data_IF_213029321377
#
_entry.id   IF_213029321377
#
_cell.length_a   1.000
_cell.length_b   1.000
_cell.length_c   1.000
_cell.angle_alpha   90.00
_cell.angle_beta   90.00
_cell.angle_gamma   90.00
#
_symmetry.space_group_name_H-M   'P 1'
#
loop_
_entity.id
_entity.type
_entity.pdbx_description
1 polymer ?
#
# COMPACT_ATOMS: atom_id res chain seq x y z
N UNK A 1 23.94 -23.54 -29.92
CA UNK A 1 23.97 -22.74 -28.64
C UNK A 1 22.50 -22.49 -27.97
N UNK A 2 22.27 -23.28 -26.86
CA UNK A 2 20.66 -23.33 -26.14
C UNK A 2 20.88 -22.16 -25.51
N UNK A 3 19.22 -21.58 -25.80
CA UNK A 3 19.05 -20.17 -25.39
C UNK A 3 18.95 -20.44 -23.45
N UNK A 4 19.60 -20.56 -22.35
CA UNK A 4 19.39 -20.50 -21.19
C UNK A 4 18.50 -19.34 -20.45
N UNK A 5 17.21 -18.98 -21.20
CA UNK A 5 16.29 -18.48 -20.73
C UNK A 5 15.63 -18.54 -19.44
N UNK A 6 15.95 -20.03 -18.83
CA UNK A 6 14.64 -20.66 -17.68
C UNK A 6 15.08 -19.86 -16.65
N UNK A 7 16.31 -19.35 -16.25
CA UNK A 7 16.43 -18.65 -14.98
C UNK A 7 15.36 -17.04 -15.00
N UNK A 8 15.82 -16.48 -16.12
CA UNK A 8 15.58 -15.35 -16.31
C UNK A 8 13.88 -14.81 -16.72
N UNK A 9 13.44 -16.08 -17.41
CA UNK A 9 12.06 -15.72 -17.88
C UNK A 9 10.92 -16.28 -16.18
N UNK A 10 11.39 -16.88 -15.62
CA UNK A 10 10.93 -17.41 -14.24
C UNK A 10 10.78 -16.01 -13.46
N UNK A 11 12.23 -15.59 -12.92
CA UNK A 11 11.97 -13.96 -12.64
C UNK A 11 11.29 -12.92 -13.31
N UNK A 12 10.95 -13.22 -14.02
CA UNK A 12 10.24 -12.07 -14.77
C UNK A 12 8.41 -12.24 -14.79
N UNK A 13 8.26 -13.78 -14.90
CA UNK A 13 7.10 -14.20 -14.67
C UNK A 13 6.31 -13.75 -12.98
N UNK A 14 7.78 -14.82 -12.25
CA UNK A 14 7.13 -14.07 -10.99
C UNK A 14 6.80 -12.76 -10.61
N UNK A 15 7.47 -12.00 -10.69
CA UNK A 15 7.26 -10.71 -10.68
C UNK A 15 6.39 -10.11 -11.65
N UNK A 16 5.67 -10.47 -12.39
CA UNK A 16 4.59 -9.66 -12.85
C UNK A 16 3.49 -10.43 -12.18
N UNK A 17 3.83 -12.13 -11.78
CA UNK A 17 2.23 -12.46 -10.96
C UNK A 17 2.44 -11.65 -9.66
N UNK A 18 3.39 -11.08 -9.34
CA UNK A 18 3.56 -9.91 -7.91
C UNK A 18 2.74 -9.08 -8.16
N UNK A 19 2.84 -8.21 -9.25
CA UNK A 19 2.57 -6.75 -9.70
C UNK A 19 0.85 -6.84 -10.21
N UNK A 20 0.49 -7.52 -10.62
CA UNK A 20 -0.94 -7.73 -11.20
C UNK A 20 -2.14 -8.25 -9.92
N UNK A 21 -1.31 -9.12 -8.90
CA UNK A 21 -2.01 -9.68 -7.59
C UNK A 21 -1.96 -8.75 -6.66
N UNK A 22 -0.92 -8.28 -6.28
CA UNK A 22 -0.61 -7.86 -4.89
C UNK A 22 -0.02 -6.10 -4.81
N UNK A 23 -0.28 -4.99 -4.05
CA UNK A 23 0.04 -4.13 -3.57
C UNK A 23 2.22 -4.29 -3.65
N UNK A 24 2.43 -3.56 -3.80
CA UNK A 24 4.52 -4.01 -3.76
C UNK A 24 4.95 -3.76 -2.10
N UNK A 25 4.48 -3.32 -1.20
CA UNK A 25 4.45 -3.30 0.46
C UNK A 25 4.40 -5.24 0.47
N UNK A 26 3.62 -5.73 -0.16
CA UNK A 26 3.62 -7.20 0.46
C UNK A 26 4.72 -7.99 -0.38
N UNK A 27 5.07 -7.47 -1.60
CA UNK A 27 6.09 -8.10 -2.40
C UNK A 27 7.08 -9.48 -1.84
N UNK A 28 7.69 -8.34 -0.60
CA UNK A 28 8.64 -9.64 0.21
C UNK A 28 8.42 -11.09 1.31
N UNK A 29 7.14 -10.09 1.33
CA UNK A 29 6.57 -11.31 2.00
C UNK A 29 6.29 -12.44 1.26
N UNK A 30 5.34 -12.52 0.57
CA UNK A 30 5.17 -13.00 -0.57
C UNK A 30 6.05 -14.16 -1.12
N UNK A 31 7.20 -13.69 -1.39
CA UNK A 31 8.23 -14.16 -1.72
C UNK A 31 8.76 -15.32 -0.38
N UNK A 32 9.30 -14.50 0.44
CA UNK A 32 9.44 -15.77 1.66
C UNK A 32 8.27 -16.31 2.07
N UNK A 33 7.05 -16.66 1.98
CA UNK A 33 6.46 -17.59 2.29
C UNK A 33 6.31 -18.48 1.45
N UNK A 34 7.00 -18.38 -0.20
CA UNK A 34 7.07 -19.48 -0.35
C UNK A 34 8.45 -19.85 -1.04
N UNK A 35 9.23 -19.29 -0.26
CA UNK A 35 10.66 -19.61 -0.66
C UNK A 35 11.22 -19.07 -1.86
N UNK A 36 10.80 -18.12 -2.32
CA UNK A 36 10.84 -17.36 -4.18
C UNK A 36 11.94 -16.27 -3.80
N UNK A 37 13.22 -16.50 -4.37
CA UNK A 37 14.19 -15.49 -4.42
C UNK A 37 13.88 -14.48 -5.86
N UNK A 38 13.71 -13.42 -5.89
CA UNK A 38 13.87 -12.82 -7.23
C UNK A 38 15.06 -11.46 -7.16
N UNK A 39 15.69 -12.10 -8.41
CA UNK A 39 17.16 -11.03 -8.41
C UNK A 39 16.35 -9.90 -9.73
N UNK A 40 16.19 -8.85 -8.73
CA UNK A 40 16.46 -7.56 -9.90
C UNK A 40 16.82 -7.13 -10.95
N UNK A 41 18.32 -7.49 -11.04
CA UNK A 41 18.63 -7.87 -12.29
C UNK A 41 18.67 -8.45 -13.32
N UNK A 42 18.22 -9.58 -12.83
CA UNK A 42 17.64 -10.51 -14.14
C UNK A 42 16.43 -10.44 -14.28
N UNK A 43 15.87 -10.13 -13.63
CA UNK A 43 14.34 -9.30 -14.10
C UNK A 43 14.19 -7.95 -15.11
N UNK A 44 15.35 -7.08 -14.86
CA UNK A 44 15.02 -6.23 -15.37
C UNK A 44 16.07 -6.43 -17.09
N UNK A 45 17.06 -7.17 -16.73
CA UNK A 45 17.48 -7.61 -18.18
C UNK A 45 16.43 -8.11 -19.01
N UNK A 46 15.24 -9.32 -18.39
CA UNK A 46 14.26 -10.44 -18.88
C UNK A 46 13.20 -8.91 -19.10
N UNK A 47 12.98 -8.19 -18.58
CA UNK A 47 12.43 -6.76 -19.53
C UNK A 47 12.65 -6.14 -20.44
N UNK A 48 13.87 -6.04 -20.59
CA UNK A 48 15.01 -5.46 -21.59
C UNK A 48 14.82 -6.10 -23.03
N UNK A 49 15.04 -7.30 -22.63
CA UNK A 49 15.17 -8.20 -23.91
C UNK A 49 13.15 -8.17 -24.16
N UNK A 50 11.91 -8.65 -23.63
CA UNK A 50 11.44 -9.07 -23.97
C UNK A 50 10.66 -7.62 -24.92
N UNK A 51 11.43 -5.99 -24.07
CA UNK A 51 10.71 -5.02 -25.30
C UNK A 51 11.38 -4.57 -26.14
N UNK A 52 12.95 -4.85 -26.22
CA UNK A 52 13.78 -5.38 -27.93
C UNK A 52 13.04 -6.75 -28.61
N UNK A 53 12.56 -7.03 -28.15
CA UNK A 53 11.76 -8.44 -28.91
C UNK A 53 10.56 -7.97 -29.76
N UNK A 54 10.00 -6.72 -28.82
CA UNK A 54 8.39 -6.51 -29.06
C UNK A 54 8.35 -5.29 -29.95
N UNK A 55 8.57 -5.23 -31.21
CA UNK A 55 8.93 -3.98 -32.19
C UNK A 55 7.21 -3.25 -32.12
N UNK A 56 6.54 -3.83 -31.77
CA UNK A 56 5.17 -3.25 -31.09
C UNK A 56 5.03 -2.35 -30.27
N UNK A 57 5.16 -0.99 -30.32
CA UNK A 57 4.63 -0.01 -29.28
C UNK A 57 3.52 -0.48 -28.72
N UNK A 58 4.05 -1.20 -27.33
CA UNK A 58 2.79 -1.82 -26.39
C UNK A 58 2.35 -0.37 -25.79
N UNK A 59 1.25 0.35 -26.46
CA UNK A 59 0.29 1.36 -26.46
C UNK A 59 -0.47 1.08 -25.52
N UNK A 60 -0.24 0.63 -24.14
CA UNK A 60 -0.93 0.09 -23.79
C UNK A 60 -0.58 -0.36 -21.88
N UNK A 61 0.88 -0.39 -21.77
CA UNK A 61 1.37 -1.00 -20.64
C UNK A 61 1.16 0.55 -19.47
N UNK A 62 0.19 0.03 -18.84
CA UNK A 62 0.04 1.20 -17.14
C UNK A 62 1.14 1.60 -16.47
N UNK A 63 1.48 2.21 -16.77
CA UNK A 63 2.86 2.44 -15.96
C UNK A 63 2.73 3.82 -14.53
N UNK A 64 3.18 3.45 -13.60
CA UNK A 64 3.00 4.35 -11.91
C UNK A 64 3.93 5.51 -12.36
N UNK A 65 2.79 6.44 -11.83
CA UNK A 65 3.28 7.61 -11.95
C UNK A 65 4.59 8.22 -11.36
N UNK A 66 5.68 8.16 -11.57
CA UNK A 66 6.52 8.69 -10.23
C UNK A 66 6.55 9.49 -9.36
N UNK A 67 5.49 10.66 -9.41
CA UNK A 67 5.02 11.97 -8.97
C UNK A 67 4.15 11.43 -7.91
N UNK A 68 3.49 10.31 -7.65
CA UNK A 68 2.34 10.08 -7.11
C UNK A 68 2.66 10.18 -5.20
N UNK A 69 4.11 9.40 -5.50
CA UNK A 69 4.38 9.79 -3.97
C UNK A 69 4.74 10.66 -2.96
N UNK A 70 5.02 12.28 -4.41
CA UNK A 70 5.29 13.28 -4.09
C UNK A 70 4.17 14.13 -3.82
N UNK A 71 3.42 13.89 -4.29
CA UNK A 71 2.08 14.47 -4.22
C UNK A 71 1.38 14.28 -3.01
N UNK A 72 1.00 13.00 -2.74
CA UNK A 72 0.48 12.20 -1.72
C UNK A 72 0.90 12.76 -0.68
N UNK A 73 2.57 12.56 -0.45
CA UNK A 73 2.98 13.19 0.73
C UNK A 73 3.04 14.77 1.08
N UNK A 74 2.81 15.39 0.05
CA UNK A 74 2.81 16.64 0.33
C UNK A 74 1.28 16.87 0.40
N UNK A 75 0.07 16.30 0.05
CA UNK A 75 -1.25 16.55 0.24
C UNK A 75 -1.30 16.34 2.08
N UNK A 76 -0.90 15.43 2.58
CA UNK A 76 -1.01 15.02 3.70
C UNK A 76 0.01 15.88 4.57
N UNK A 77 1.19 16.69 4.54
CA UNK A 77 1.63 17.87 5.01
C UNK A 77 3.13 17.11 5.25
N UNK A 78 3.29 15.84 4.93
CA UNK A 78 4.12 14.80 5.32
C UNK A 78 4.08 14.17 6.73
N UNK A 79 2.83 13.56 6.94
CA UNK A 79 2.37 13.03 8.25
C UNK A 79 1.34 12.08 7.78
N UNK A 80 1.59 11.08 8.53
CA UNK A 80 0.78 9.67 8.46
C UNK A 80 -0.74 9.88 8.97
N UNK A 81 -1.58 9.76 7.99
CA UNK A 81 -2.99 10.02 8.02
C UNK A 81 -3.46 9.27 9.47
N UNK A 82 -2.91 8.25 9.96
CA UNK A 82 -3.53 7.11 10.89
C UNK A 82 -3.01 7.50 11.99
N UNK A 83 -1.87 7.98 12.15
CA UNK A 83 -1.03 8.03 13.48
C UNK A 83 -0.58 9.93 13.72
N UNK A 84 0.13 10.47 12.82
CA UNK A 84 0.07 11.50 13.24
C UNK A 84 1.33 11.65 12.33
N UNK A 85 2.21 10.29 12.75
CA UNK A 85 3.49 10.32 12.46
C UNK A 85 4.43 11.21 11.25
N UNK A 86 5.00 12.12 11.79
CA UNK A 86 6.26 13.19 10.73
C UNK A 86 7.74 13.62 10.49
N UNK A 87 7.96 11.86 11.29
CA UNK A 87 9.63 11.70 11.48
C UNK A 87 10.45 12.31 10.46
N UNK A 88 11.57 13.52 11.01
CA UNK A 88 12.14 13.77 9.67
C UNK A 88 13.71 13.49 10.44
N UNK A 89 14.76 13.15 9.46
CA UNK A 89 16.52 13.11 9.26
C UNK A 89 16.56 14.31 8.52
N UNK A 90 17.55 15.16 9.15
CA UNK A 90 17.96 16.85 8.24
C UNK A 90 16.62 16.88 7.50
N UNK A 91 16.66 17.03 5.86
CA UNK A 91 15.94 17.20 5.02
C UNK A 91 15.01 16.14 4.21
N UNK A 92 15.08 14.81 4.69
CA UNK A 92 14.64 13.98 4.54
C UNK A 92 13.06 13.20 5.42
N UNK A 93 12.13 13.20 5.07
CA UNK A 93 11.12 11.88 5.56
C UNK A 93 11.46 10.75 6.07
N UNK A 94 11.39 10.36 7.02
CA UNK A 94 11.26 8.91 7.40
C UNK A 94 10.33 8.20 7.53
N UNK A 95 10.43 7.00 6.98
CA UNK A 95 9.60 6.10 7.03
C UNK A 95 7.86 6.33 7.17
N UNK A 96 7.94 7.42 5.65
CA UNK A 96 6.52 7.49 5.45
C UNK A 96 6.34 6.81 4.30
N UNK A 97 5.65 6.80 3.77
CA UNK A 97 5.15 5.83 2.02
C UNK A 97 4.06 6.44 1.66
N UNK A 98 3.30 6.42 0.68
CA UNK A 98 1.78 6.55 -0.01
C UNK A 98 1.46 5.03 -0.67
N UNK A 99 0.48 4.94 0.27
CA UNK A 99 -0.55 3.86 0.19
C UNK A 99 -1.87 4.62 -1.00
N UNK A 100 -1.58 3.39 -1.38
CA UNK A 100 -2.51 3.26 -2.60
C UNK A 100 -4.37 2.67 -1.90
N UNK A 101 -4.85 3.35 -1.70
CA UNK A 101 -6.43 2.93 -1.11
C UNK A 101 -6.55 1.82 -1.82
N UNK A 102 -6.92 1.75 -3.16
CA UNK A 102 -7.48 1.26 -4.68
C UNK A 102 -6.45 0.74 -5.13
N UNK A 103 -5.52 -1.21 -4.80
CA UNK A 103 -4.52 -1.41 -5.13
C UNK A 103 -4.19 -0.85 -7.03
N UNK A 104 -2.83 -0.49 -7.02
CA UNK A 104 -2.58 -0.46 -8.71
C UNK A 104 -2.94 -1.69 -9.33
N UNK A 105 -3.01 -3.06 -8.38
CA UNK A 105 -2.65 -4.28 -9.32
C UNK A 105 -4.28 -4.31 -10.20
N UNK A 106 -5.36 -3.78 -9.48
CA UNK A 106 -7.02 -3.75 -9.67
C UNK A 106 -7.14 -2.41 -10.04
N UNK A 107 -6.76 -1.93 -10.71
CA UNK A 107 -6.91 -0.91 -11.65
C UNK A 107 -6.80 0.88 -10.70
N UNK A 108 -6.46 0.66 -9.81
CA UNK A 108 -6.69 2.02 -8.83
C UNK A 108 -5.62 3.05 -9.16
N UNK A 109 -5.71 4.12 -9.70
CA UNK A 109 -5.00 5.13 -10.17
C UNK A 109 -3.98 5.63 -9.42
N UNK A 110 -2.71 6.57 -9.93
CA UNK A 110 -1.97 7.27 -9.63
C UNK A 110 -2.60 8.71 -9.14
N UNK A 111 -3.61 8.96 -8.34
CA UNK A 111 -4.10 10.40 -7.91
C UNK A 111 -4.25 10.40 -6.95
N UNK A 112 -4.46 11.54 -6.06
CA UNK A 112 -3.99 12.01 -4.81
C UNK A 112 -5.18 11.52 -4.21
N UNK A 113 -6.60 11.45 -4.58
CA UNK A 113 -7.87 10.60 -3.96
C UNK A 113 -7.64 9.59 -4.08
N UNK A 114 -6.52 8.84 -4.47
CA UNK A 114 -6.42 7.21 -4.47
C UNK A 114 -5.31 6.77 -3.50
N UNK A 115 -4.88 8.17 -2.68
CA UNK A 115 -3.64 8.04 -1.90
C UNK A 115 -4.00 8.23 -0.64
N UNK A 116 -3.28 7.74 0.01
CA UNK A 116 -2.68 7.92 2.11
C UNK A 116 -1.47 7.78 2.29
N UNK A 117 -1.08 9.30 3.35
CA UNK A 117 -0.16 9.16 3.67
C UNK A 117 -0.28 8.62 4.64
N UNK A 118 1.02 7.29 4.70
CA UNK A 118 1.24 6.25 5.80
C UNK A 118 2.16 5.84 6.28
N UNK A 119 2.64 6.07 7.47
CA UNK A 119 4.14 5.39 8.07
C UNK A 119 4.44 4.17 7.68
N UNK A 120 5.26 3.40 7.63
CA UNK A 120 5.73 1.92 6.56
C UNK A 120 5.14 0.94 7.62
N UNK A 121 4.78 1.12 9.42
CA UNK A 121 3.88 -0.03 9.93
C UNK A 121 2.30 0.37 9.50
N UNK A 122 1.60 1.42 9.27
CA UNK A 122 0.44 1.99 9.00
C UNK A 122 0.15 1.44 7.79
N UNK A 123 1.19 1.45 6.32
CA UNK A 123 1.04 1.12 5.15
C UNK A 123 0.54 -0.42 5.28
N UNK A 124 1.31 -1.22 5.76
CA UNK A 124 1.40 -2.42 5.85
C UNK A 124 0.29 -3.31 6.37
N UNK A 125 0.27 -2.70 7.60
CA UNK A 125 -1.36 -2.88 8.29
C UNK A 125 -2.76 -2.83 7.17
N UNK A 126 -2.50 -1.52 6.55
CA UNK A 126 -3.21 -1.38 5.44
C UNK A 126 -3.52 -2.25 3.93
N UNK A 127 -2.52 -2.73 3.86
CA UNK A 127 -2.64 -3.75 2.54
C UNK A 127 -3.18 -4.85 3.17
N UNK A 128 -2.16 -5.63 4.15
CA UNK A 128 -2.98 -6.83 5.22
C UNK A 128 -4.45 -6.59 5.39
N UNK A 129 -4.81 -5.44 5.13
CA UNK A 129 -6.62 -5.46 6.06
C UNK A 129 -6.84 -5.64 7.32
N UNK A 130 -5.28 -5.28 8.17
CA UNK A 130 -5.56 -4.95 9.60
C UNK A 130 -6.05 -3.98 9.98
N UNK A 131 -5.61 -2.88 9.45
CA UNK A 131 -6.69 -1.68 9.46
C UNK A 131 -6.97 -1.46 8.30
N UNK A 132 -7.93 -0.37 8.49
CA UNK A 132 -8.51 0.70 7.39
C UNK A 132 -9.50 1.86 7.79
N UNK A 133 -10.25 2.11 6.84
CA UNK A 133 -10.94 3.33 6.83
C UNK A 133 -12.52 3.16 6.63
N UNK A 134 -12.95 3.70 7.79
CA UNK A 134 -14.52 3.24 8.15
C UNK A 134 -15.30 4.06 7.03
N UNK A 135 -17.11 4.13 6.99
CA UNK A 135 -17.61 5.27 6.39
C UNK A 135 -17.27 6.55 6.37
N UNK A 136 -17.48 6.85 7.94
CA UNK A 136 -17.12 7.68 8.53
C UNK A 136 -15.64 8.64 8.63
N UNK A 137 -15.24 8.09 7.77
CA UNK A 137 -13.73 8.59 7.18
C UNK A 137 -13.28 8.79 8.99
N UNK A 138 -13.24 7.56 9.88
CA UNK A 138 -12.64 6.99 11.03
C UNK A 138 -11.53 6.08 10.37
N UNK A 139 -10.25 5.11 11.51
CA UNK A 139 -9.63 4.33 11.30
C UNK A 139 -10.13 3.37 12.00
N UNK A 140 -10.24 2.11 10.92
CA UNK A 140 -11.22 0.82 11.64
C UNK A 140 -10.00 -0.19 11.55
N UNK A 141 -10.25 -0.81 12.51
CA UNK A 141 -9.32 -1.78 13.10
C UNK A 141 -10.06 -3.23 13.12
N UNK A 142 -9.29 -4.22 12.10
CA UNK A 142 -10.23 -5.61 12.26
C UNK A 142 -10.08 -6.63 13.54
N UNK A 143 -11.39 -7.09 14.17
CA UNK A 143 -11.08 -8.05 14.77
C UNK A 143 -10.24 -9.14 14.77
N UNK A 144 -9.61 -9.24 13.31
CA UNK A 144 -8.63 -10.55 13.23
C UNK A 144 -7.55 -10.05 13.58
N UNK A 145 -6.78 -8.80 14.30
CA UNK A 145 -5.83 -8.18 14.49
C UNK A 145 -5.69 -8.47 16.08
N UNK A 146 -4.47 -9.39 16.71
CA UNK A 146 -3.67 -9.22 17.77
C UNK A 146 -3.04 -8.69 18.14
N UNK A 147 -3.08 -7.56 18.93
CA UNK A 147 -1.81 -6.94 19.85
C UNK A 147 -2.41 -7.39 21.50
N UNK A 148 -1.19 -7.77 22.00
CA UNK A 148 -1.11 -7.71 23.61
C UNK A 148 -0.07 -7.24 24.34
N UNK A 149 0.57 -6.93 23.70
CA UNK A 149 1.54 -5.54 23.84
C UNK A 149 1.68 -4.16 23.90
N UNK A 150 2.25 -3.47 24.78
CA UNK A 150 2.00 -1.61 24.81
C UNK A 150 1.87 -1.01 23.30
N UNK A 151 2.60 -1.84 22.59
CA UNK A 151 3.41 -0.91 21.41
C UNK A 151 2.39 -0.86 20.19
N UNK A 152 1.35 -2.69 20.26
CA UNK A 152 0.61 -2.59 19.98
C UNK A 152 -0.91 -2.04 20.02
N UNK A 153 -0.91 -1.62 21.04
CA UNK A 153 -2.17 -0.78 21.71
C UNK A 153 -2.31 0.51 21.12
N UNK A 154 -1.13 1.16 21.60
CA UNK A 154 -0.55 2.53 20.94
C UNK A 154 -0.40 2.47 19.56
N UNK A 155 0.26 1.80 19.00
CA UNK A 155 -0.22 1.74 17.35
C UNK A 155 -0.82 1.48 16.61
N UNK A 156 -1.78 0.48 17.08
CA UNK A 156 -3.10 -0.03 16.51
C UNK A 156 -4.46 0.18 16.73
N UNK A 157 -4.00 -0.22 18.05
CA UNK A 157 -5.94 -0.89 18.70
C UNK A 157 -6.42 0.42 19.32
N UNK A 158 -5.75 1.63 19.85
CA UNK A 158 -6.36 2.64 20.14
C UNK A 158 -6.62 3.81 18.44
N UNK A 159 -5.93 3.00 17.67
CA UNK A 159 -6.31 3.89 16.63
C UNK A 159 -8.30 3.43 15.97
N UNK A 160 -8.87 2.47 16.31
CA UNK A 160 -10.20 2.35 16.34
C UNK A 160 -11.00 3.32 16.45
N UNK A 161 -11.38 3.63 15.60
CA UNK A 161 -12.49 4.53 15.65
C UNK A 161 -12.13 6.29 16.03
N UNK A 162 -10.86 6.78 15.62
CA UNK A 162 -9.75 7.95 15.86
C UNK A 162 -10.99 8.75 14.45
N UNK A 163 -10.58 9.98 14.50
CA UNK A 163 -10.85 10.27 12.87
C UNK A 163 -9.26 10.16 12.10
N UNK A 164 -9.50 9.97 10.63
CA UNK A 164 -8.50 10.32 10.02
C UNK A 164 -8.07 11.63 10.02
N UNK A 165 -6.62 11.53 9.63
CA UNK A 165 -6.34 13.01 9.63
C UNK A 165 -6.15 13.46 7.54
N UNK A 166 -6.83 14.28 7.65
CA UNK A 166 -7.36 15.08 6.61
C UNK A 166 -6.07 15.45 5.46
N UNK A 167 -5.64 15.57 4.11
CA UNK A 167 -4.96 16.38 3.71
C UNK A 167 -5.29 17.66 3.49
N UNK A 168 -4.35 18.46 3.14
CA UNK A 168 -4.54 20.19 3.37
C UNK A 168 -5.52 20.75 2.02
N UNK A 169 -6.29 19.99 1.43
CA UNK A 169 -7.15 20.35 1.07
C UNK A 169 -8.01 19.36 0.72
N UNK A 170 -9.55 19.82 0.56
CA UNK A 170 -10.27 18.75 0.74
C UNK A 170 -10.71 17.77 -0.78
N UNK A 171 -9.99 18.91 -1.51
CA UNK A 171 -10.04 18.23 -3.23
C UNK A 171 -9.17 16.91 -3.26
N UNK A 172 -8.63 16.96 -2.49
CA UNK A 172 -7.45 15.56 -1.88
C UNK A 172 -7.99 14.38 -1.52
N UNK A 173 -8.76 14.91 -0.55
CA UNK A 173 -9.54 13.81 -0.22
C UNK A 173 -9.67 12.09 -0.84
N UNK A 174 -9.40 11.01 -0.04
CA UNK A 174 -9.40 10.22 -0.55
C UNK A 174 -11.25 9.86 -1.52
N UNK A 175 -11.21 9.40 -2.93
CA UNK A 175 -13.32 9.37 -3.37
C UNK A 175 -13.50 8.09 -2.48
N UNK A 176 -14.85 8.35 -2.07
CA UNK A 176 -15.44 7.02 -1.54
C UNK A 176 -15.86 5.70 -2.09
N UNK A 177 -15.77 5.74 -3.50
CA UNK A 177 -15.62 4.21 -4.02
C UNK A 177 -13.91 3.92 -4.36
N UNK A 178 -12.89 4.44 -3.72
CA UNK A 178 -11.86 3.58 -3.26
C UNK A 178 -11.46 3.42 -1.85
N UNK A 179 -12.26 3.73 -1.12
CA UNK A 179 -12.09 3.60 0.46
C UNK A 179 -13.44 2.32 0.25
N UNK A 180 -14.08 2.62 -0.52
CA UNK A 180 -15.43 1.20 -0.61
C UNK A 180 -14.90 -0.17 -0.99
N UNK A 181 -14.16 0.36 -2.18
CA UNK A 181 -13.15 -1.03 -2.82
C UNK A 181 -12.49 -1.41 -1.93
N UNK A 182 -11.34 -0.75 -0.86
CA UNK A 182 -10.43 -1.43 0.10
C UNK A 182 -11.23 -1.85 1.43
N UNK A 183 -12.48 -1.25 1.68
CA UNK A 183 -13.16 -2.21 2.82
C UNK A 183 -13.74 -3.17 2.36
N UNK A 184 -14.15 -3.79 0.81
CA UNK A 184 -14.70 -4.95 0.56
C UNK A 184 -13.53 -5.92 -0.18
N UNK A 185 -12.46 -5.85 -0.77
CA UNK A 185 -11.47 -6.35 -0.93
C UNK A 185 -10.16 -6.56 -0.47
N UNK A 186 -9.81 -5.76 0.30
CA UNK A 186 -8.77 -5.67 1.46
C UNK A 186 -8.86 -5.74 2.84
N UNK A 187 -9.84 -5.04 3.61
CA UNK A 187 -10.10 -5.10 5.14
C UNK A 187 -10.82 -6.57 6.17
N UNK A 188 -10.32 -6.99 6.41
CA UNK A 188 -10.23 -8.27 7.12
C UNK A 188 -11.62 -8.13 8.56
N UNK A 189 -12.42 -7.89 7.48
CA UNK A 189 -14.24 -8.21 8.23
C UNK A 189 -14.04 -9.03 9.77
N UNK A 190 -14.63 -9.08 10.89
CA UNK A 190 -15.15 -7.44 11.23
C UNK A 190 -14.38 -6.47 11.77
N UNK A 191 -15.04 -5.11 11.74
CA UNK A 191 -14.29 -4.03 12.40
C UNK A 191 -14.50 -4.05 13.71
N UNK A 192 -13.41 -3.85 15.19
CA UNK A 192 -13.92 -3.74 16.36
C UNK A 192 -14.79 -2.96 16.70
N UNK A 193 -15.66 -3.58 17.78
CA UNK A 193 -16.71 -2.49 18.27
C UNK A 193 -15.76 -1.87 19.26
N UNK A 194 -15.84 -0.32 19.19
CA UNK A 194 -15.29 0.68 20.06
C UNK A 194 -16.17 0.08 21.41
N UNK A 195 -15.19 -0.01 22.63
CA UNK A 195 -15.34 -0.18 23.78
C UNK A 195 -15.86 1.38 24.02
N UNK A 196 -17.44 1.28 24.28
CA UNK A 196 -18.10 2.27 24.37
C UNK A 196 -17.78 3.05 25.53
N UNK A 197 -17.11 4.30 25.25
CA UNK A 197 -17.13 5.10 26.78
C UNK A 197 -18.27 4.76 27.83
N UNK A 198 -18.41 4.00 28.49
CA UNK A 198 -18.89 3.60 29.74
C UNK A 198 -18.41 4.59 30.67
N UNK A 199 -19.27 5.66 30.56
CA UNK A 199 -18.51 7.07 31.16
C UNK A 199 -18.65 7.03 32.71
N UNK A 200 -17.38 7.90 32.93
CA UNK A 200 -16.96 8.28 34.41
C UNK A 200 -16.70 9.70 34.54
#
# INVERSE_FOLDING_TARGET
MQDDDGPALFHLIASELLSSNWPESLHDEICESVNLRLDSVEIDMARARARAADETDTEGQRRRDPKFRELVLRAYERQCAMCGWDGQLDASTVGLEAAHVKWWAFDGPDEIQNGLCLCSMHHRLFDKGAIGVSKDHRVAVSERFVGRGPTAEAFVLSRNGTKLLRPQRSEYEPLPEYLAWHHDEVFREPERQQRGDSGA
#
